data_IF_194457829768
#
_entry.id   IF_194457829768
#
_cell.length_a   1.000
_cell.length_b   1.000
_cell.length_c   1.000
_cell.angle_alpha   90.00
_cell.angle_beta   90.00
_cell.angle_gamma   90.00
#
_symmetry.space_group_name_H-M   'P 1'
#
loop_
_entity.id
_entity.type
_entity.pdbx_description
1 polymer ?
#
# COMPACT_ATOMS: atom_id res chain seq x y z
N UNK A 1 17.25 -14.11 -16.13
CA UNK A 1 17.01 -12.56 -15.39
C UNK A 1 16.71 -13.29 -14.00
N UNK A 2 17.04 -12.55 -12.60
CA UNK A 2 17.27 -13.12 -11.35
C UNK A 2 16.34 -12.54 -11.11
N UNK A 3 14.47 -12.41 -10.52
CA UNK A 3 13.80 -11.90 -10.00
C UNK A 3 13.76 -11.74 -8.64
N UNK A 4 13.42 -10.82 -8.01
CA UNK A 4 12.96 -10.67 -6.51
C UNK A 4 11.14 -10.06 -6.74
N UNK A 5 10.38 -11.02 -5.99
CA UNK A 5 9.13 -10.69 -5.68
C UNK A 5 8.93 -9.81 -3.68
N UNK A 6 8.59 -9.03 -3.82
CA UNK A 6 7.79 -8.58 -2.45
C UNK A 6 6.74 -9.05 -2.18
N UNK A 7 6.46 -9.97 -0.66
CA UNK A 7 5.01 -9.99 -0.26
C UNK A 7 4.59 -11.18 -0.28
N UNK A 8 3.57 -11.92 0.41
CA UNK A 8 3.20 -13.23 1.11
C UNK A 8 1.92 -13.61 1.02
N UNK A 9 1.30 -12.68 -0.29
CA UNK A 9 -0.43 -12.81 -0.33
C UNK A 9 -0.61 -13.99 -1.61
N UNK A 10 -1.67 -14.05 -1.96
CA UNK A 10 -1.95 -15.00 -3.22
C UNK A 10 -1.59 -13.81 -4.52
N UNK A 11 -1.79 -12.73 -4.21
CA UNK A 11 -0.95 -11.92 -5.50
C UNK A 11 0.35 -12.51 -5.99
N UNK A 12 1.00 -12.24 -4.77
CA UNK A 12 2.78 -12.64 -5.13
C UNK A 12 2.98 -14.16 -5.20
N UNK A 13 1.93 -14.95 -5.03
CA UNK A 13 2.17 -16.39 -5.56
C UNK A 13 1.57 -15.98 -6.78
N UNK A 14 0.37 -15.47 -7.50
CA UNK A 14 0.59 -15.64 -9.14
C UNK A 14 1.20 -15.17 -9.70
N UNK A 15 2.06 -14.01 -9.42
CA UNK A 15 3.34 -13.38 -9.83
C UNK A 15 4.28 -14.29 -10.11
N UNK A 16 4.35 -15.30 -8.94
CA UNK A 16 5.48 -15.92 -9.04
C UNK A 16 5.14 -16.88 -10.06
N UNK A 17 3.92 -17.87 -9.67
CA UNK A 17 3.43 -18.51 -10.76
C UNK A 17 3.72 -18.21 -12.11
N UNK A 18 3.21 -17.10 -11.95
CA UNK A 18 3.33 -16.56 -13.65
C UNK A 18 4.82 -16.05 -14.48
N UNK A 19 5.34 -15.23 -13.63
CA UNK A 19 6.93 -14.98 -13.74
C UNK A 19 7.79 -16.39 -14.10
N UNK A 20 7.66 -17.31 -13.54
CA UNK A 20 8.40 -18.69 -13.65
C UNK A 20 8.33 -19.36 -14.90
N UNK A 21 6.98 -19.36 -15.79
CA UNK A 21 7.07 -20.14 -16.54
C UNK A 21 7.56 -18.57 -18.23
N UNK A 22 8.45 -17.70 -17.52
CA UNK A 22 9.26 -16.57 -18.69
C UNK A 22 10.19 -17.39 -19.29
N UNK A 23 10.77 -17.87 -20.73
CA UNK A 23 11.81 -17.93 -20.70
C UNK A 23 13.15 -16.82 -20.35
N UNK A 24 12.91 -15.75 -20.04
CA UNK A 24 14.03 -14.66 -19.69
C UNK A 24 14.43 -15.20 -17.68
N UNK A 25 13.26 -15.99 -17.15
CA UNK A 25 13.12 -16.26 -15.78
C UNK A 25 14.13 -17.24 -15.43
N UNK A 26 15.84 -16.63 -14.94
CA UNK A 26 16.43 -18.06 -14.20
C UNK A 26 16.34 -18.18 -12.91
N UNK A 27 16.50 -17.58 -12.11
CA UNK A 27 16.41 -17.65 -10.88
C UNK A 27 15.13 -16.84 -10.49
N UNK A 28 13.87 -17.48 -9.54
CA UNK A 28 12.70 -16.95 -9.21
C UNK A 28 13.18 -16.73 -7.26
N UNK A 29 12.69 -15.75 -6.85
CA UNK A 29 12.97 -15.51 -5.41
C UNK A 29 11.56 -14.66 -4.64
N UNK A 30 11.26 -15.01 -3.73
CA UNK A 30 9.89 -14.10 -2.73
C UNK A 30 10.25 -13.77 -1.66
N UNK A 31 10.03 -12.80 -1.11
CA UNK A 31 10.78 -12.03 0.21
C UNK A 31 9.12 -11.93 1.00
N UNK A 32 8.84 -11.86 1.97
CA UNK A 32 9.14 -13.61 2.66
C UNK A 32 8.52 -14.43 1.89
N UNK A 33 7.40 -14.47 1.72
CA UNK A 33 6.79 -15.48 0.50
C UNK A 33 5.77 -16.52 1.41
N UNK A 34 5.12 -17.33 1.16
CA UNK A 34 4.50 -18.07 1.97
C UNK A 34 4.64 -19.84 1.17
N UNK A 35 3.98 -20.60 1.98
CA UNK A 35 4.05 -22.10 1.73
C UNK A 35 3.52 -22.64 0.29
N UNK A 36 2.76 -22.09 -0.58
CA UNK A 36 2.65 -22.05 -1.53
C UNK A 36 3.59 -21.53 -2.92
N UNK A 37 4.67 -20.48 -2.61
CA UNK A 37 5.56 -20.26 -2.99
C UNK A 37 6.65 -20.64 -2.91
N UNK A 38 6.85 -21.62 -2.22
CA UNK A 38 8.07 -22.27 -1.85
C UNK A 38 8.30 -23.54 -2.89
N UNK A 39 6.80 -23.90 -3.26
CA UNK A 39 6.86 -24.89 -4.16
C UNK A 39 7.23 -24.13 -5.66
N UNK A 40 7.39 -23.04 -6.11
CA UNK A 40 7.66 -22.47 -7.08
C UNK A 40 9.13 -21.60 -6.90
N UNK A 41 9.42 -20.97 -6.23
CA UNK A 41 10.27 -20.07 -6.15
C UNK A 41 11.00 -20.45 -4.82
N UNK A 42 12.29 -19.55 -4.67
CA UNK A 42 12.99 -20.09 -3.24
C UNK A 42 12.74 -18.69 -2.47
N UNK A 43 11.69 -19.18 -1.37
CA UNK A 43 11.70 -17.40 0.00
C UNK A 43 12.18 -17.84 0.69
N UNK A 44 12.51 -16.15 1.12
CA UNK A 44 13.69 -15.99 1.59
C UNK A 44 13.44 -15.20 2.66
N UNK A 45 13.63 -15.55 4.06
CA UNK A 45 13.12 -14.76 5.50
C UNK A 45 13.49 -13.86 5.71
N UNK A 46 13.01 -12.71 4.82
CA UNK A 46 13.45 -11.01 5.00
C UNK A 46 12.02 -10.32 4.82
N UNK A 47 11.60 -9.60 5.61
CA UNK A 47 10.32 -9.11 5.58
C UNK A 47 10.33 -8.21 4.48
N UNK A 48 9.20 -7.88 3.64
CA UNK A 48 8.97 -6.76 2.61
C UNK A 48 9.76 -5.69 2.62
N UNK A 49 9.54 -4.82 3.99
CA UNK A 49 9.63 -3.99 4.62
C UNK A 49 11.39 -3.39 5.23
N UNK A 50 11.91 -4.50 5.20
CA UNK A 50 13.32 -4.66 5.88
C UNK A 50 14.59 -4.53 4.25
N UNK A 51 13.69 -2.95 4.16
CA UNK A 51 15.27 -2.28 3.14
C UNK A 51 16.63 -2.39 2.76
N UNK A 52 17.84 -2.30 4.23
CA UNK A 52 18.83 -2.94 4.36
C UNK A 52 18.54 -4.84 4.45
N UNK A 53 18.41 -5.55 4.95
CA UNK A 53 18.27 -6.69 4.36
C UNK A 53 18.08 -7.08 2.68
N UNK A 54 16.59 -6.52 2.35
CA UNK A 54 16.19 -6.65 0.99
C UNK A 54 17.95 -6.11 -0.17
N UNK A 55 18.30 -4.77 0.29
CA UNK A 55 19.90 -4.77 -0.32
C UNK A 55 20.92 -6.09 -0.29
N UNK A 56 21.18 -6.67 0.92
CA UNK A 56 21.99 -7.27 1.13
C UNK A 56 21.85 -8.70 -0.11
N UNK A 57 20.28 -9.25 0.10
CA UNK A 57 19.67 -10.57 -0.76
C UNK A 57 20.03 -9.78 -2.06
N UNK A 58 19.81 -8.89 -2.52
CA UNK A 58 19.62 -8.58 -3.89
C UNK A 58 20.91 -8.54 -4.35
N UNK A 59 21.75 -7.94 -3.65
CA UNK A 59 23.77 -8.02 -4.32
C UNK A 59 24.12 -9.74 -3.97
N UNK A 60 23.61 -10.22 -3.53
CA UNK A 60 23.88 -11.40 -2.84
C UNK A 60 23.74 -12.53 -4.48
N UNK A 61 22.31 -12.48 -4.54
CA UNK A 61 21.61 -13.29 -5.68
C UNK A 61 21.39 -12.71 -6.89
N UNK A 62 22.25 -11.50 -6.86
CA UNK A 62 22.55 -10.78 -8.33
C UNK A 62 21.49 -10.55 -9.17
N UNK A 63 20.40 -9.78 -8.02
CA UNK A 63 18.98 -9.45 -8.66
C UNK A 63 18.93 -8.59 -9.65
N UNK A 64 18.24 -8.89 -10.88
CA UNK A 64 18.36 -7.83 -11.67
C UNK A 64 16.57 -6.81 -11.77
N UNK A 65 15.57 -7.45 -11.21
CA UNK A 65 14.40 -6.88 -10.92
C UNK A 65 13.64 -7.24 -9.99
N UNK A 66 13.07 -6.36 -9.39
CA UNK A 66 12.40 -6.31 -8.09
C UNK A 66 10.87 -5.73 -8.40
N UNK A 67 9.87 -7.25 -8.05
CA UNK A 67 8.25 -6.67 -8.57
C UNK A 67 7.60 -6.78 -6.88
N UNK A 68 6.73 -5.35 -7.02
CA UNK A 68 6.75 -5.30 -5.15
C UNK A 68 4.97 -5.69 -5.70
N UNK A 69 4.99 -6.08 -4.64
CA UNK A 69 3.25 -7.01 -4.23
C UNK A 69 2.45 -5.74 -3.13
N UNK A 70 3.11 -5.69 -2.06
CA UNK A 70 2.14 -5.19 -1.07
C UNK A 70 2.85 -3.58 -1.12
N UNK A 71 1.54 -3.06 -0.87
CA UNK A 71 1.69 -1.36 -1.05
C UNK A 71 2.19 -0.45 0.26
N UNK A 72 2.45 -1.67 1.32
CA UNK A 72 3.48 -0.65 2.51
C UNK A 72 4.76 -0.28 2.04
N UNK A 73 5.53 -1.77 1.36
CA UNK A 73 6.99 -0.93 1.29
C UNK A 73 6.99 0.11 -0.07
N UNK A 74 5.77 0.04 -0.91
CA UNK A 74 5.74 1.19 -1.76
C UNK A 74 5.63 2.36 -1.33
N UNK A 75 4.60 2.78 -0.20
CA UNK A 75 4.38 3.99 0.83
C UNK A 75 5.74 4.21 1.12
N UNK A 76 6.49 3.22 1.86
CA UNK A 76 7.47 3.44 2.86
C UNK A 76 8.92 3.67 1.79
N UNK A 77 8.64 3.57 0.69
CA UNK A 77 9.84 4.50 -0.55
C UNK A 77 10.89 3.16 -0.75
N UNK A 78 10.17 1.84 -1.46
CA UNK A 78 11.39 0.65 -1.29
C UNK A 78 11.98 1.33 -3.18
N UNK A 79 11.37 1.54 -3.11
CA UNK A 79 12.23 2.21 -5.14
C UNK A 79 12.83 3.22 -5.33
N UNK A 80 12.54 4.45 -4.51
CA UNK A 80 13.10 5.32 -3.78
C UNK A 80 14.85 4.89 -3.32
N UNK A 81 14.52 4.20 -2.22
CA UNK A 81 15.68 3.43 -1.62
C UNK A 81 16.57 2.98 -2.61
N UNK A 82 16.43 1.95 -3.70
CA UNK A 82 17.09 1.55 -4.66
C UNK A 82 18.08 2.41 -5.72
N UNK A 83 16.71 3.37 -5.99
CA UNK A 83 17.25 4.73 -6.76
C UNK A 83 18.61 5.23 -5.92
N UNK A 84 18.24 5.57 -4.68
CA UNK A 84 19.50 6.40 -4.09
C UNK A 84 20.77 5.60 -3.59
N UNK A 85 20.75 4.17 -4.18
CA UNK A 85 21.57 3.56 -3.56
C UNK A 85 22.52 3.27 -4.66
N UNK A 86 24.06 3.63 -4.97
CA UNK A 86 24.76 3.51 -6.39
C UNK A 86 24.77 1.58 -6.98
N UNK A 87 24.79 1.14 -6.07
CA UNK A 87 24.95 -0.45 -5.59
C UNK A 87 23.66 -0.83 -6.35
N UNK A 88 22.53 0.00 -6.21
CA UNK A 88 21.24 -0.81 -6.80
C UNK A 88 20.52 0.12 -7.44
N UNK A 89 20.93 1.11 -7.98
CA UNK A 89 20.36 1.75 -8.44
C UNK A 89 19.96 1.20 -10.17
N UNK A 90 20.58 0.35 -10.47
CA UNK A 90 20.66 -0.30 -11.97
C UNK A 90 19.37 -1.22 -11.93
N UNK A 91 18.75 -1.64 -10.62
CA UNK A 91 17.94 -2.71 -10.35
C UNK A 91 16.85 -2.53 -10.87
N UNK A 92 15.86 -3.42 -11.79
CA UNK A 92 14.73 -2.43 -12.25
C UNK A 92 13.38 -2.80 -11.07
N UNK A 93 12.99 -1.96 -10.05
CA UNK A 93 11.72 -1.68 -9.51
C UNK A 93 10.94 -1.54 -10.46
N UNK A 94 9.88 -2.87 -10.26
CA UNK A 94 8.33 -2.85 -10.65
C UNK A 94 7.44 -2.74 -9.32
N UNK A 95 7.22 -1.28 -9.39
CA UNK A 95 6.30 -0.25 -8.30
C UNK A 95 6.88 1.22 -8.60
N UNK A 96 5.74 2.11 -7.58
CA UNK A 96 5.40 3.48 -7.81
C UNK A 96 7.17 3.67 -6.81
N UNK A 97 7.26 5.42 -7.06
CA UNK A 97 8.18 5.76 -6.25
C UNK A 97 7.08 6.24 -5.03
N UNK A 98 7.45 6.59 -3.93
CA UNK A 98 6.91 7.00 -2.68
C UNK A 98 5.83 8.20 -2.84
N UNK A 99 6.42 9.54 -3.87
CA UNK A 99 5.43 10.61 -4.14
C UNK A 99 4.26 10.22 -4.93
N UNK A 100 4.58 8.61 -5.78
CA UNK A 100 3.54 8.17 -6.60
C UNK A 100 2.51 7.12 -5.73
N UNK A 101 3.36 6.12 -4.65
CA UNK A 101 2.52 6.07 -3.64
C UNK A 101 1.46 6.31 -2.94
N UNK A 102 1.72 7.78 -3.03
CA UNK A 102 1.19 8.44 -2.46
C UNK A 102 -0.71 8.59 -2.14
N UNK A 103 -0.93 8.54 -4.02
CA UNK A 103 -2.18 8.02 -4.22
C UNK A 103 -2.71 7.00 -4.05
N UNK A 104 -2.33 5.66 -3.05
CA UNK A 104 -3.15 4.88 -2.67
C UNK A 104 -2.46 5.04 -1.38
N UNK A 105 -1.52 5.43 -0.51
CA UNK A 105 -0.71 5.49 0.90
C UNK A 105 -1.75 6.67 1.11
N UNK A 106 -2.24 7.75 0.94
CA UNK A 106 -2.79 8.55 1.75
C UNK A 106 -4.45 9.35 0.48
N UNK A 107 -6.01 8.39 1.44
CA UNK A 107 -7.13 9.23 0.65
C UNK A 107 -7.12 10.54 0.68
N UNK A 108 -7.14 11.39 1.40
CA UNK A 108 -6.49 12.85 1.38
C UNK A 108 -6.06 13.11 -0.04
N UNK A 109 -4.49 12.72 -0.30
CA UNK A 109 -3.94 13.16 -1.10
C UNK A 109 -4.53 12.67 -2.39
N UNK A 110 -5.56 11.52 -2.57
CA UNK A 110 -5.86 10.89 -3.75
C UNK A 110 -6.96 11.76 -3.78
N UNK A 111 -7.81 11.99 -2.86
CA UNK A 111 -9.08 13.31 -3.35
C UNK A 111 -9.07 14.24 -3.52
N UNK A 112 -7.79 15.17 -2.92
CA UNK A 112 -6.87 16.05 -3.41
C UNK A 112 -6.36 16.24 -4.66
N UNK A 113 -6.27 15.23 -5.45
CA UNK A 113 -5.52 15.00 -6.90
C UNK A 113 -7.16 14.31 -7.61
N UNK A 114 -7.68 13.88 -7.71
CA UNK A 114 -8.98 13.87 -8.36
C UNK A 114 -9.72 15.38 -8.06
N UNK A 115 -9.80 16.29 -7.38
CA UNK A 115 -10.61 17.29 -7.12
C UNK A 115 -10.16 18.41 -7.73
N UNK A 116 -8.69 18.18 -8.14
CA UNK A 116 -7.87 19.47 -8.36
C UNK A 116 -7.72 19.19 -10.18
N UNK A 117 -7.78 17.95 -10.32
CA UNK A 117 -7.53 17.22 -11.93
C UNK A 117 -9.22 16.96 -12.32
N UNK A 118 -10.06 17.45 -12.13
CA UNK A 118 -11.73 17.33 -12.25
C UNK A 118 -11.43 15.86 -12.34
N UNK A 119 -11.54 14.73 -11.85
CA UNK A 119 -11.89 13.14 -11.94
C UNK A 119 -12.76 13.25 -11.06
N UNK A 120 -13.98 12.51 -11.72
CA UNK A 120 -14.87 11.97 -11.06
C UNK A 120 -14.62 11.32 -9.65
N UNK A 121 -15.48 11.66 -8.74
CA UNK A 121 -15.07 11.30 -7.43
C UNK A 121 -16.21 11.21 -6.39
N UNK A 122 -16.54 10.63 -5.40
CA UNK A 122 -17.70 11.47 -4.26
C UNK A 122 -17.17 12.62 -3.27
N UNK A 123 -17.83 13.30 -3.35
CA UNK A 123 -17.80 14.77 -2.59
C UNK A 123 -17.31 14.44 -1.20
N UNK A 124 -16.37 15.03 -0.42
CA UNK A 124 -15.90 14.90 0.57
C UNK A 124 -14.93 15.56 1.48
N UNK A 125 -15.14 15.60 2.75
CA UNK A 125 -13.86 16.54 3.26
C UNK A 125 -13.48 16.10 4.41
N UNK A 126 -12.13 16.29 4.65
CA UNK A 126 -11.38 15.72 5.90
C UNK A 126 -11.88 16.46 7.19
N UNK A 127 -11.34 15.94 8.28
CA UNK A 127 -11.52 16.40 9.46
C UNK A 127 -10.08 15.51 10.75
N UNK A 128 -9.80 16.21 11.44
CA UNK A 128 -8.65 15.37 12.55
C UNK A 128 -9.42 15.44 13.87
N UNK A 129 -8.94 15.62 14.65
CA UNK A 129 -9.19 14.89 16.34
C UNK A 129 -9.77 16.95 16.68
N UNK A 130 -8.87 17.97 16.01
CA UNK A 130 -8.73 19.48 16.41
C UNK A 130 -10.25 19.65 15.61
N UNK A 131 -11.11 19.23 14.57
CA UNK A 131 -11.93 19.60 13.47
C UNK A 131 -13.36 18.56 13.88
N UNK A 132 -13.32 18.17 14.97
CA UNK A 132 -14.92 16.97 15.05
C UNK A 132 -15.75 17.70 14.86
N UNK A 133 -16.36 18.67 15.71
CA UNK A 133 -17.35 19.88 14.96
C UNK A 133 -17.65 19.81 13.95
N UNK A 134 -16.72 20.20 12.69
CA UNK A 134 -17.18 20.74 11.77
C UNK A 134 -17.19 19.26 11.24
N UNK A 135 -16.59 18.26 11.24
CA UNK A 135 -16.69 16.91 10.93
C UNK A 135 -18.64 16.75 11.39
N UNK A 136 -19.18 16.78 12.24
CA UNK A 136 -20.78 16.80 12.72
C UNK A 136 -21.63 17.67 11.74
N UNK A 137 -21.14 18.81 11.47
CA UNK A 137 -21.71 19.76 11.03
C UNK A 137 -21.81 19.88 9.70
N UNK A 138 -20.54 18.68 8.92
CA UNK A 138 -20.49 18.14 7.88
C UNK A 138 -21.42 16.96 7.03
N UNK A 139 -21.83 16.61 8.59
CA UNK A 139 -22.43 15.05 8.42
C UNK A 139 -23.77 15.55 8.58
N UNK A 140 -24.21 16.27 9.16
CA UNK A 140 -25.65 17.07 8.87
C UNK A 140 -25.89 17.22 7.83
N UNK A 141 -24.66 18.10 7.05
CA UNK A 141 -25.10 18.13 5.17
C UNK A 141 -25.92 17.69 4.36
N UNK A 142 -24.84 16.08 4.99
CA UNK A 142 -25.49 14.89 3.49
C UNK A 142 -26.71 14.20 3.82
N UNK A 143 -26.87 13.22 3.28
CA UNK A 143 -28.02 12.68 2.91
C UNK A 143 -27.57 10.67 3.52
N UNK A 144 -27.86 10.31 3.93
CA UNK A 144 -27.63 8.52 4.25
C UNK A 144 -27.54 8.54 2.80
N UNK A 145 -26.47 6.74 2.56
CA UNK A 145 -25.26 6.46 3.27
C UNK A 145 -24.93 6.92 3.56
N UNK A 146 -23.96 7.50 4.88
CA UNK A 146 -22.57 8.36 5.19
C UNK A 146 -21.72 7.24 5.05
N UNK A 147 -20.52 7.41 4.56
CA UNK A 147 -19.33 6.69 4.04
C UNK A 147 -18.17 7.49 5.17
N UNK A 148 -17.67 6.41 6.29
CA UNK A 148 -16.46 7.33 6.38
C UNK A 148 -14.95 6.51 6.40
N UNK A 149 -14.01 6.76 6.37
CA UNK A 149 -12.95 6.90 5.82
C UNK A 149 -12.14 6.86 6.95
N UNK A 150 -11.13 5.99 7.42
CA UNK A 150 -9.64 6.35 8.15
C UNK A 150 -8.90 6.97 6.60
N UNK A 151 -7.42 7.86 7.26
CA UNK A 151 -6.93 8.21 6.10
C UNK A 151 -5.90 7.27 6.38
N UNK A 152 -4.96 6.81 5.90
CA UNK A 152 -4.07 6.24 5.71
C UNK A 152 -4.08 4.49 5.34
N UNK A 153 -3.21 3.59 5.76
CA UNK A 153 -2.90 2.08 5.47
C UNK A 153 -4.24 1.39 6.59
N UNK A 154 -5.07 0.98 6.32
CA UNK A 154 -6.03 0.70 7.81
C UNK A 154 -6.52 -0.93 7.04
N UNK A 155 -5.25 -1.23 6.58
CA UNK A 155 -5.58 -3.06 5.90
C UNK A 155 -6.94 -3.19 5.67
N UNK A 156 -7.64 -2.48 4.80
CA UNK A 156 -8.77 -2.65 3.95
C UNK A 156 -10.72 -2.25 5.04
N UNK A 157 -9.59 -2.45 6.24
CA UNK A 157 -10.83 -2.13 7.48
C UNK A 157 -11.25 -0.90 7.43
N UNK A 158 -10.49 0.20 7.56
CA UNK A 158 -11.21 1.49 7.94
C UNK A 158 -12.10 2.09 7.12
N UNK A 159 -12.90 1.40 6.95
CA UNK A 159 -13.86 1.53 5.97
C UNK A 159 -15.73 2.03 6.59
N UNK A 160 -16.23 2.80 6.79
CA UNK A 160 -17.39 2.10 7.46
C UNK A 160 -18.59 2.92 6.54
N UNK A 161 -19.63 2.34 6.16
CA UNK A 161 -21.04 2.76 5.60
C UNK A 161 -22.51 2.13 7.08
N UNK A 162 -22.64 3.82 7.14
CA UNK A 162 -23.98 4.17 8.30
C UNK A 162 -24.83 4.61 7.82
N UNK A 163 -26.45 4.03 7.86
CA UNK A 163 -27.58 4.86 7.63
C UNK A 163 -27.57 6.11 8.21
N UNK A 164 -27.53 5.79 10.02
CA UNK A 164 -28.14 6.74 11.01
C UNK A 164 -26.77 7.76 10.99
N UNK A 165 -27.43 8.60 11.41
CA UNK A 165 -26.42 10.00 11.49
C UNK A 165 -25.98 10.19 12.75
N UNK A 166 -26.44 9.71 13.85
CA UNK A 166 -25.67 9.79 15.21
C UNK A 166 -24.59 8.44 15.32
N UNK A 167 -25.43 7.43 14.96
CA UNK A 167 -24.24 6.07 14.30
C UNK A 167 -22.70 6.94 13.38
N UNK A 168 -22.96 7.58 12.76
CA UNK A 168 -22.15 8.35 11.68
C UNK A 168 -21.24 9.24 13.00
N UNK A 169 -21.99 9.95 13.76
CA UNK A 169 -20.86 11.45 14.32
C UNK A 169 -20.49 9.91 15.50
N UNK A 170 -20.88 9.62 15.93
CA UNK A 170 -20.01 8.77 17.14
C UNK A 170 -18.88 7.76 16.03
N UNK A 171 -19.05 7.08 15.42
CA UNK A 171 -17.89 6.32 14.76
C UNK A 171 -16.97 7.67 14.09
N UNK A 172 -17.43 8.48 13.41
CA UNK A 172 -16.48 9.58 13.65
C UNK A 172 -15.38 9.97 14.44
N UNK A 173 -15.86 10.38 15.80
CA UNK A 173 -15.20 10.54 16.47
C UNK A 173 -14.58 9.48 17.28
N UNK A 174 -14.75 7.91 17.00
CA UNK A 174 -13.58 7.00 17.70
C UNK A 174 -13.26 7.08 17.05
N UNK A 175 -13.10 7.56 15.91
CA UNK A 175 -11.52 7.15 14.64
C UNK A 175 -10.84 8.54 14.72
N UNK A 176 -11.40 9.84 14.99
CA UNK A 176 -10.40 10.67 15.04
C UNK A 176 -9.55 10.66 16.18
N UNK A 177 -10.56 10.31 17.63
CA UNK A 177 -10.18 10.39 18.89
C UNK A 177 -9.42 9.14 19.82
N UNK A 178 -10.40 7.89 19.33
CA UNK A 178 -10.15 7.20 19.98
C UNK A 178 -9.27 6.09 19.04
N UNK A 179 -8.72 6.82 18.47
CA UNK A 179 -7.70 5.74 17.08
C UNK A 179 -8.43 4.21 17.21
N UNK A 180 -9.13 3.93 16.31
CA UNK A 180 -9.73 3.01 16.20
C UNK A 180 -9.22 2.19 15.42
N UNK A 181 -8.19 2.85 14.45
CA UNK A 181 -7.57 2.27 13.21
C UNK A 181 -6.24 2.57 13.66
N UNK A 182 -5.84 2.94 14.55
CA UNK A 182 -4.01 3.17 14.91
C UNK A 182 -3.87 4.92 14.73
#
# INVERSE_FOLDING_TARGET
>A
MNILILGSGGREHTFTWKVKQSDKCKNLYVAPGNSGTDQIATNLDIAATDFPALKKAVLEKAIDMVVVGPEDPLVQGVHDFFLADEQLKHVAVIGPQKAAAALEGSKEFAKAFMSRHNIPTAAYQSFDASTLEKGYGFLESLKPPYVLKADGLAAGKGVLIINDLEEAKAELKNMLVDAKFG
#
